data_IF_318448432217
#
_entry.id   IF_318448432217
#
_cell.length_a   1.000
_cell.length_b   1.000
_cell.length_c   1.000
_cell.angle_alpha   90.00
_cell.angle_beta   90.00
_cell.angle_gamma   90.00
#
_symmetry.space_group_name_H-M   'P 1'
#
loop_
_entity.id
_entity.type
_entity.pdbx_description
1 polymer ?
#
# COMPACT_ATOMS: atom_id res chain seq x y z
N UNK A 1 20.99 -0.31 -9.93
CA UNK A 1 19.22 -0.43 -9.50
C UNK A 1 19.09 -0.48 -8.14
N UNK A 2 17.92 0.47 -7.97
CA UNK A 2 17.75 1.22 -6.90
C UNK A 2 16.98 0.80 -6.01
N UNK A 3 17.38 0.48 -4.83
CA UNK A 3 16.76 -0.30 -3.26
C UNK A 3 15.59 0.75 -2.67
N UNK A 4 15.09 0.31 -1.85
CA UNK A 4 14.46 1.08 -1.18
C UNK A 4 13.18 0.30 -0.06
N UNK A 5 13.48 0.41 1.21
CA UNK A 5 12.92 -0.31 2.12
C UNK A 5 12.28 0.37 2.49
N UNK A 6 10.61 0.00 2.76
CA UNK A 6 9.45 0.73 3.62
C UNK A 6 9.48 -0.63 5.08
N UNK A 7 8.87 0.21 5.90
CA UNK A 7 8.30 0.05 7.47
C UNK A 7 6.75 0.00 7.03
N UNK A 8 6.06 -0.98 7.77
CA UNK A 8 4.55 -0.80 7.57
C UNK A 8 4.46 -0.79 9.21
N UNK A 9 3.89 0.66 9.77
CA UNK A 9 3.90 1.29 11.05
C UNK A 9 2.77 0.58 11.95
N UNK A 10 1.66 0.53 10.97
CA UNK A 10 0.40 0.29 11.05
C UNK A 10 -0.15 -1.17 10.09
N UNK A 11 -0.59 -1.91 10.24
CA UNK A 11 -1.78 -3.00 9.53
C UNK A 11 -1.79 -2.42 8.16
N UNK A 12 -1.31 -3.08 7.31
CA UNK A 12 -1.46 -2.96 5.96
C UNK A 12 -2.01 -4.32 5.58
N UNK A 13 -3.54 -3.63 5.30
CA UNK A 13 -4.88 -4.70 4.56
C UNK A 13 -4.69 -4.51 3.03
N UNK A 14 -4.23 -5.07 1.91
CA UNK A 14 -4.12 -5.76 0.80
C UNK A 14 -5.31 -6.94 0.68
N UNK A 15 -6.55 -6.95 -0.27
CA UNK A 15 -7.49 -7.91 -0.70
C UNK A 15 -7.36 -8.11 -2.25
N UNK A 16 -6.93 -9.02 -3.11
CA UNK A 16 -6.72 -9.43 -4.03
C UNK A 16 -7.49 -10.64 -4.32
N UNK A 17 -8.33 -11.25 -5.54
CA UNK A 17 -9.21 -12.26 -5.32
C UNK A 17 -10.42 -12.73 -4.61
N UNK A 18 -10.73 -11.89 -3.53
CA UNK A 18 -11.48 -11.53 -2.28
C UNK A 18 -10.66 -12.05 -1.31
N UNK A 19 -9.47 -12.37 -1.39
CA UNK A 19 -8.43 -13.05 -0.61
C UNK A 19 -7.53 -11.71 0.36
N UNK A 20 -7.46 -12.04 1.46
CA UNK A 20 -6.26 -11.32 2.37
C UNK A 20 -4.93 -11.75 1.62
N UNK A 21 -3.96 -11.01 1.38
CA UNK A 21 -2.69 -11.12 0.86
C UNK A 21 -1.76 -11.21 2.44
N UNK A 22 -1.37 -12.81 2.19
CA UNK A 22 -0.16 -12.67 3.70
C UNK A 22 1.03 -12.39 3.66
N UNK A 23 1.72 -12.03 2.31
CA UNK A 23 2.70 -11.68 1.66
C UNK A 23 2.77 -10.01 1.01
N UNK A 24 3.31 -9.27 1.41
CA UNK A 24 3.93 -8.22 0.61
C UNK A 24 4.24 -8.42 -0.84
N UNK A 25 3.41 -7.63 -1.59
CA UNK A 25 3.82 -7.92 -3.02
C UNK A 25 3.62 -6.43 -3.78
N UNK A 26 4.73 -5.85 -4.15
CA UNK A 26 4.78 -4.51 -4.66
C UNK A 26 3.81 -3.89 -5.51
N UNK A 27 3.15 -4.47 -6.27
CA UNK A 27 2.72 -4.21 -7.58
C UNK A 27 0.91 -4.10 -7.15
N UNK A 28 0.68 -5.01 -5.83
CA UNK A 28 -0.50 -5.06 -5.09
C UNK A 28 -0.93 -4.01 -4.24
N UNK A 29 0.38 -3.55 -3.77
CA UNK A 29 0.58 -2.32 -2.71
C UNK A 29 0.37 -1.03 -3.67
N UNK A 30 1.36 -0.77 -4.64
CA UNK A 30 1.34 0.55 -5.36
C UNK A 30 -0.57 0.41 -6.56
N UNK A 31 -0.88 -0.55 -6.54
CA UNK A 31 -2.19 -0.64 -7.19
C UNK A 31 -3.52 -0.04 -6.12
N UNK A 32 -2.81 -0.36 -5.10
CA UNK A 32 -4.03 0.04 -3.89
C UNK A 32 -3.95 2.00 -3.55
N UNK A 33 -2.58 2.19 -3.19
CA UNK A 33 -2.17 3.28 -3.35
C UNK A 33 -2.64 4.23 -4.12
N UNK A 34 -2.11 4.02 -5.45
CA UNK A 34 -2.75 4.85 -7.05
C UNK A 34 -4.24 5.10 -6.74
N UNK A 35 -4.78 3.72 -6.61
CA UNK A 35 -6.10 4.03 -6.76
C UNK A 35 -6.47 4.76 -5.46
N UNK A 36 -6.29 4.99 -4.53
CA UNK A 36 -6.62 6.07 -3.11
C UNK A 36 -6.19 7.34 -3.07
N UNK A 37 -4.76 7.64 -4.26
CA UNK A 37 -4.17 9.41 -4.44
C UNK A 37 -5.74 9.50 -5.27
N UNK A 38 -5.87 8.86 -6.30
CA UNK A 38 -7.25 8.93 -7.51
C UNK A 38 -8.37 9.26 -6.77
N UNK A 39 -8.63 8.46 -5.96
CA UNK A 39 -9.44 9.03 -5.08
C UNK A 39 -9.66 9.97 -4.09
N UNK A 40 -8.82 10.06 -3.92
CA UNK A 40 -8.95 11.76 -2.84
C UNK A 40 -8.76 12.70 -3.96
N UNK A 41 -8.12 12.68 -4.90
CA UNK A 41 -7.84 13.83 -6.15
C UNK A 41 -9.84 14.04 -6.27
N UNK A 42 -10.10 12.89 -7.02
CA UNK A 42 -11.73 13.22 -7.22
C UNK A 42 -12.37 13.44 -6.42
N UNK A 43 -12.86 12.92 -5.23
CA UNK A 43 -13.46 13.19 -4.32
C UNK A 43 -13.69 14.55 -3.43
N UNK A 44 -12.10 14.83 -3.41
CA UNK A 44 -12.01 15.83 -2.41
C UNK A 44 -11.66 17.60 -3.19
N UNK A 45 -11.03 17.25 -4.51
CA UNK A 45 -10.91 18.40 -5.15
C UNK A 45 -10.90 17.96 -6.25
N UNK A 46 -11.93 17.54 -6.67
CA UNK A 46 -12.58 17.41 -7.96
C UNK A 46 -11.35 17.10 -9.59
N UNK A 47 -10.16 16.65 -9.01
CA UNK A 47 -9.31 16.40 -10.05
C UNK A 47 -9.02 14.80 -10.65
N UNK A 48 -9.15 15.01 -11.82
CA UNK A 48 -8.78 13.47 -12.48
C UNK A 48 -7.21 13.40 -12.35
N UNK A 49 -6.49 11.50 -11.70
CA UNK A 49 -5.70 11.97 -12.08
C UNK A 49 -5.04 11.59 -12.94
N UNK A 50 -4.52 12.13 -14.09
CA UNK A 50 -4.20 12.00 -15.52
C UNK A 50 -2.98 11.26 -15.74
N UNK A 51 -2.59 9.84 -15.43
CA UNK A 51 -1.44 9.13 -15.67
C UNK A 51 -1.62 8.30 -16.75
N UNK A 52 -0.64 7.31 -16.94
CA UNK A 52 -0.47 6.32 -17.93
C UNK A 52 -0.13 4.97 -16.74
N UNK A 53 -2.09 4.78 -16.34
CA UNK A 53 -2.01 3.85 -15.16
C UNK A 53 -1.84 2.03 -15.30
N UNK A 54 -1.86 1.98 -16.71
CA UNK A 54 -1.50 0.53 -17.22
C UNK A 54 0.06 0.48 -17.36
N UNK A 55 0.47 1.13 -17.52
CA UNK A 55 2.15 1.38 -18.07
C UNK A 55 2.59 1.29 -16.50
N UNK A 56 2.09 2.13 -15.23
CA UNK A 56 2.62 2.07 -13.84
C UNK A 56 2.26 0.86 -13.55
N UNK A 57 1.13 0.43 -13.58
CA UNK A 57 0.92 -1.15 -13.43
C UNK A 57 1.68 -1.91 -13.56
N UNK A 58 1.85 -2.28 -14.95
CA UNK A 58 3.10 -3.24 -15.36
C UNK A 58 4.21 -2.92 -15.08
N UNK A 59 4.73 -1.71 -14.91
CA UNK A 59 6.18 -1.87 -14.56
C UNK A 59 6.10 -2.26 -12.94
N UNK A 60 4.93 -1.72 -11.95
CA UNK A 60 5.27 -1.91 -10.75
C UNK A 60 4.93 -3.99 -10.41
N UNK A 61 5.25 -4.66 -11.20
CA UNK A 61 5.41 -5.95 -11.58
C UNK A 61 6.43 -6.27 -11.67
N UNK A 62 7.33 -5.56 -12.09
CA UNK A 62 9.05 -5.61 -12.42
C UNK A 62 9.76 -6.06 -11.00
N UNK A 63 9.18 -4.86 -10.44
CA UNK A 63 9.40 -4.37 -8.81
C UNK A 63 9.55 -5.73 -7.78
N UNK A 64 10.87 -6.30 -7.42
CA UNK A 64 11.05 -7.26 -7.20
C UNK A 64 11.37 -7.32 -5.44
N UNK A 65 10.64 -7.96 -4.69
CA UNK A 65 10.66 -7.66 -3.36
C UNK A 65 12.13 -8.74 -3.05
N UNK A 66 13.31 -8.35 -2.21
CA UNK A 66 14.50 -8.61 -1.87
C UNK A 66 14.69 -9.12 -0.53
N UNK A 67 13.44 -8.62 0.42
CA UNK A 67 13.85 -9.12 2.17
C UNK A 67 11.49 -8.62 2.41
N UNK A 68 10.95 -9.59 2.84
CA UNK A 68 9.83 -9.59 3.52
C UNK A 68 10.39 -10.24 5.06
N UNK A 69 10.16 -8.94 5.82
CA UNK A 69 9.85 -9.40 7.54
C UNK A 69 8.78 -8.77 7.79
N UNK A 70 7.64 -8.72 6.84
CA UNK A 70 6.24 -8.52 7.68
C UNK A 70 5.72 -10.16 7.96
N UNK A 71 4.76 -9.37 9.12
CA UNK A 71 4.09 -10.31 10.03
C UNK A 71 2.97 -10.20 9.74
N UNK A 72 1.93 -11.38 9.53
CA UNK A 72 0.58 -10.96 9.59
C UNK A 72 -0.25 -11.03 10.93
N UNK A 73 -0.19 -9.77 11.33
CA UNK A 73 -1.56 -9.45 12.64
C UNK A 73 -2.81 -9.72 12.76
N UNK A 74 -3.46 -10.78 12.63
CA UNK A 74 -4.65 -11.21 12.88
C UNK A 74 -5.14 -10.38 13.98
N UNK A 75 -6.46 -9.63 13.30
CA UNK A 75 -7.44 -9.00 15.01
C UNK A 75 -8.82 -8.39 14.19
N UNK A 76 -9.70 -8.24 15.32
CA UNK A 76 -10.75 -8.09 14.76
C UNK A 76 -11.13 -6.78 15.70
N UNK A 77 -12.01 -6.16 15.15
CA UNK A 77 -13.21 -5.26 15.81
C UNK A 77 -14.73 -4.93 15.56
N UNK A 78 -14.93 -5.34 16.84
CA UNK A 78 -16.90 -5.02 16.61
C UNK A 78 -17.28 -3.63 15.83
N UNK A 79 -18.61 -4.39 14.97
CA UNK A 79 -19.13 -3.22 14.45
C UNK A 79 -20.31 -2.72 15.23
N UNK A 80 -21.12 -2.14 16.08
CA UNK A 80 -22.13 -1.72 16.16
C UNK A 80 -23.09 -1.45 15.29
N UNK A 81 -22.92 -0.79 14.13
CA UNK A 81 -23.70 -0.62 13.14
C UNK A 81 -24.38 -1.81 12.09
N UNK A 82 -23.06 -2.75 12.42
CA UNK A 82 -23.35 -4.30 12.08
C UNK A 82 -23.52 -5.33 12.67
N UNK A 83 -23.87 -5.18 14.06
CA UNK A 83 -23.68 -6.28 15.40
C UNK A 83 -23.11 -7.03 15.01
N UNK A 84 -21.95 -7.01 14.41
CA UNK A 84 -20.81 -8.20 13.95
C UNK A 84 -19.29 -7.81 14.31
N UNK A 85 -18.23 -8.92 14.28
CA UNK A 85 -17.06 -8.86 14.40
C UNK A 85 -16.43 -8.64 13.05
N UNK A 86 -15.71 -7.72 12.59
CA UNK A 86 -15.08 -7.09 11.39
C UNK A 86 -13.59 -7.65 11.29
N UNK A 87 -13.02 -8.69 10.75
CA UNK A 87 -11.93 -8.55 10.55
C UNK A 87 -10.58 -7.78 9.87
N UNK A 88 -9.94 -6.93 10.97
CA UNK A 88 -9.36 -6.01 10.47
C UNK A 88 -7.43 -6.61 10.33
N UNK A 89 -7.24 -7.92 10.25
CA UNK A 89 -5.64 -8.19 10.06
C UNK A 89 -5.18 -7.74 9.01
N UNK A 90 -3.93 -7.36 8.63
CA UNK A 90 -3.03 -7.31 7.70
C UNK A 90 -1.45 -7.40 8.11
N UNK A 91 -0.60 -6.86 7.32
CA UNK A 91 0.62 -6.93 7.59
C UNK A 91 1.53 -5.80 8.56
N UNK A 92 2.31 -6.09 9.22
CA UNK A 92 3.00 -5.14 9.68
C UNK A 92 4.65 -5.74 10.20
N UNK A 93 5.74 -4.49 10.17
CA UNK A 93 6.88 -4.88 10.04
C UNK A 93 7.45 -4.29 8.48
N UNK A 94 8.85 -5.17 8.27
CA UNK A 94 9.77 -4.09 7.21
C UNK A 94 9.64 -5.09 5.68
N UNK A 95 9.78 -4.40 4.48
CA UNK A 95 9.73 -5.19 3.59
C UNK A 95 10.78 -4.00 2.71
N UNK A 96 11.61 -4.45 1.95
CA UNK A 96 12.66 -3.93 0.88
C UNK A 96 12.77 -4.51 -0.81
N UNK A 97 12.75 -4.05 -1.10
CA UNK A 97 12.45 -3.78 -3.01
C UNK A 97 13.19 -3.49 -3.84
N UNK A 98 13.25 -3.56 -5.03
CA UNK A 98 14.51 -2.95 -5.87
C UNK A 98 13.86 -3.22 -7.17
N UNK A 99 14.38 -2.25 -8.18
CA UNK A 99 13.98 -2.38 -9.64
C UNK A 99 14.05 -1.29 -10.07
N UNK A 100 13.41 -0.57 -11.13
CA UNK A 100 13.48 0.63 -11.58
C UNK A 100 12.41 2.10 -10.58
N UNK A 101 12.51 2.24 -9.62
CA UNK A 101 11.63 2.84 -8.65
C UNK A 101 11.55 4.33 -8.95
N UNK A 102 11.97 5.30 -9.79
CA UNK A 102 12.05 6.37 -9.74
C UNK A 102 10.71 6.92 -10.04
N UNK A 103 9.95 6.12 -10.84
CA UNK A 103 8.47 6.48 -11.60
C UNK A 103 7.66 6.23 -9.52
N UNK A 104 7.79 5.60 -9.02
CA UNK A 104 6.77 4.92 -8.32
C UNK A 104 7.06 6.35 -6.50
N UNK A 105 8.27 6.83 -6.67
CA UNK A 105 8.77 7.25 -5.17
C UNK A 105 7.78 8.62 -4.77
N UNK A 106 7.36 9.15 -5.97
CA UNK A 106 6.45 10.68 -5.51
C UNK A 106 4.83 9.89 -4.97
N UNK A 107 4.59 8.69 -5.43
CA UNK A 107 3.10 8.18 -4.74
C UNK A 107 3.76 7.32 -3.44
N UNK A 108 4.78 7.15 -3.53
CA UNK A 108 5.44 6.48 -2.33
C UNK A 108 5.34 7.16 -0.87
N UNK A 109 6.25 8.75 -1.51
CA UNK A 109 6.34 9.76 -0.85
C UNK A 109 5.15 10.51 0.02
N UNK A 110 3.89 10.54 -0.68
CA UNK A 110 2.64 11.01 -0.81
C UNK A 110 1.73 9.94 0.18
N UNK A 111 1.79 8.15 -0.24
CA UNK A 111 1.56 7.51 0.66
C UNK A 111 1.74 7.07 2.34
N UNK A 112 2.42 7.56 2.32
CA UNK A 112 3.39 8.00 3.97
C UNK A 112 2.44 8.88 4.72
N UNK A 113 2.10 10.21 3.81
CA UNK A 113 0.61 11.39 4.80
C UNK A 113 -0.55 10.32 4.28
N UNK A 114 -1.04 9.80 3.28
CA UNK A 114 -2.69 9.20 3.28
C UNK A 114 -2.45 8.09 3.50
N UNK A 115 -1.60 7.40 3.85
CA UNK A 115 -1.60 5.69 4.05
C UNK A 115 -2.13 5.22 2.80
N UNK A 116 -1.91 3.77 2.71
CA UNK A 116 -2.17 2.54 1.95
C UNK A 116 -3.43 1.31 2.22
N UNK A 117 -4.14 0.80 1.28
CA UNK A 117 -5.27 -0.42 1.69
C UNK A 117 -6.04 0.04 1.83
N UNK A 118 -6.77 -1.30 2.31
CA UNK A 118 -7.93 -0.78 3.24
C UNK A 118 -7.76 -0.81 4.28
N UNK A 119 -8.98 0.14 4.87
CA UNK A 119 -9.15 0.42 6.41
C UNK A 119 -8.34 2.00 7.01
N UNK A 120 -7.50 2.07 5.85
CA UNK A 120 -6.75 3.72 5.59
C UNK A 120 -7.60 4.84 6.42
N UNK A 121 -8.63 4.84 6.06
CA UNK A 121 -9.74 5.95 7.14
C UNK A 121 -10.00 5.70 8.87
N UNK A 122 -9.26 4.34 9.09
CA UNK A 122 -9.15 3.57 10.36
C UNK A 122 -7.71 3.45 11.06
N UNK A 123 -6.74 4.40 10.37
CA UNK A 123 -5.88 4.46 10.53
C UNK A 123 -4.69 3.52 10.42
N UNK A 124 -5.34 2.37 9.49
CA UNK A 124 -4.45 1.52 9.03
C UNK A 124 -3.47 1.65 7.78
N UNK A 125 -2.62 0.59 7.10
CA UNK A 125 -1.81 0.85 5.90
C UNK A 125 -0.79 2.22 6.41
N UNK A 126 -0.40 2.90 7.40
CA UNK A 126 0.42 3.68 7.61
C UNK A 126 1.79 3.07 7.73
N UNK A 127 2.33 3.66 6.81
CA UNK A 127 4.05 3.45 6.19
C UNK A 127 4.96 4.27 6.31
N UNK A 128 6.46 3.81 6.40
CA UNK A 128 7.92 4.72 6.21
C UNK A 128 8.10 4.01 5.25
N UNK A 129 8.73 5.00 4.14
CA UNK A 129 10.51 4.86 3.37
C UNK A 129 11.33 5.20 3.84
N UNK A 130 12.50 4.46 3.23
CA UNK A 130 14.20 5.10 3.53
C UNK A 130 15.11 4.33 2.46
N UNK A 131 16.10 5.01 1.70
CA UNK A 131 16.72 4.07 0.66
C UNK A 131 17.51 5.46 0.36
N UNK A 132 18.53 4.78 -0.66
CA UNK A 132 19.11 6.00 -1.27
C UNK A 132 17.92 5.97 -3.16
N UNK A 133 17.79 7.05 -3.19
CA UNK A 133 16.74 7.68 -4.61
C UNK A 133 18.22 8.47 -5.14
N UNK A 134 19.27 7.95 -6.08
CA UNK A 134 20.04 8.36 -7.00
C UNK A 134 19.06 9.12 -7.64
#
# INVERSE_FOLDING_TARGET
MNQLSMRLLTPLRIEADKKVCRRFEFHLFFKNLLRRISNLLIFHHGVELELDFKGLAAKSEQVKTIEDATVFKDWERYSNRQGQKIKMGGLVGDVAFTGDLEEFIPFLILGEAVHAGKYATFGMGKYEISGEHA
#
